data_IF_745406226068
#
_entry.id   IF_745406226068
#
_cell.length_a   1.000
_cell.length_b   1.000
_cell.length_c   1.000
_cell.angle_alpha   90.00
_cell.angle_beta   90.00
_cell.angle_gamma   90.00
#
_symmetry.space_group_name_H-M   'P 1'
#
loop_
_entity.id
_entity.type
_entity.pdbx_description
1 polymer ?
#
# COMPACT_ATOMS: atom_id res chain seq x y z
N UNK A 1 -27.44 5.16 12.51
CA UNK A 1 -26.09 4.23 12.81
C UNK A 1 -25.22 3.77 11.45
N UNK A 2 -23.78 3.97 10.99
CA UNK A 2 -23.26 3.84 10.45
C UNK A 2 -22.27 1.83 10.72
N UNK A 3 -22.73 1.32 10.51
CA UNK A 3 -22.23 -0.14 10.20
C UNK A 3 -20.67 0.29 10.30
N UNK A 4 -19.95 -0.77 10.76
CA UNK A 4 -18.49 -0.43 10.55
C UNK A 4 -18.44 -1.18 9.27
N UNK A 5 -17.45 -0.95 8.31
CA UNK A 5 -17.24 -1.13 7.43
C UNK A 5 -16.60 -2.69 7.11
N UNK A 6 -17.23 -3.53 5.97
CA UNK A 6 -17.44 -4.88 5.85
C UNK A 6 -16.30 -4.93 4.54
N UNK A 7 -16.06 -4.01 3.73
CA UNK A 7 -15.90 -4.62 2.62
C UNK A 7 -14.81 -3.14 1.87
N UNK A 8 -13.78 -3.38 1.23
CA UNK A 8 -12.52 -2.16 0.61
C UNK A 8 -13.66 -1.18 0.11
N UNK A 9 -14.78 -1.67 -1.11
CA UNK A 9 -15.41 -0.35 -1.39
C UNK A 9 -16.22 1.03 -0.35
N UNK A 10 -16.64 0.19 0.69
CA UNK A 10 -17.13 0.74 2.18
C UNK A 10 -16.07 1.79 2.72
N UNK A 11 -15.00 1.83 2.27
CA UNK A 11 -13.96 2.40 3.15
C UNK A 11 -13.55 4.01 1.94
N UNK A 12 -13.83 2.94 0.89
CA UNK A 12 -14.04 4.28 -0.12
C UNK A 12 -15.45 5.22 -0.34
N UNK A 13 -16.20 4.77 0.28
CA UNK A 13 -17.62 5.73 -0.06
C UNK A 13 -17.30 6.15 1.47
N UNK A 14 -16.89 5.93 2.59
CA UNK A 14 -16.26 6.56 3.99
C UNK A 14 -15.85 7.70 3.27
N UNK A 15 -14.86 7.41 2.85
CA UNK A 15 -13.34 8.47 2.28
C UNK A 15 -13.74 9.75 1.52
N UNK A 16 -15.05 9.24 0.87
CA UNK A 16 -15.49 10.66 -0.19
C UNK A 16 -16.88 11.34 1.06
N UNK A 17 -17.09 11.06 2.23
CA UNK A 17 -17.40 12.29 3.02
C UNK A 17 -17.14 12.69 4.39
N UNK A 18 -15.35 12.08 4.20
CA UNK A 18 -14.65 12.73 5.46
C UNK A 18 -13.67 13.36 4.71
N UNK A 19 -13.11 12.94 3.59
CA UNK A 19 -12.10 13.58 2.69
C UNK A 19 -12.11 15.11 1.93
N UNK A 20 -11.42 16.31 2.32
CA UNK A 20 -11.94 17.21 1.08
C UNK A 20 -11.61 16.81 -0.20
N UNK A 21 -12.68 16.95 -1.65
CA UNK A 21 -13.02 16.81 -2.53
C UNK A 21 -11.67 16.65 -3.57
N UNK A 22 -10.97 17.95 -3.36
CA UNK A 22 -9.23 17.77 -3.75
C UNK A 22 -8.20 16.49 -3.52
N UNK A 23 -8.50 16.02 -2.46
CA UNK A 23 -7.51 15.01 -1.87
C UNK A 23 -8.25 13.50 -2.27
N UNK A 24 -9.61 13.70 -2.08
CA UNK A 24 -10.56 12.52 -2.94
C UNK A 24 -9.71 12.12 -4.34
N UNK A 25 -10.11 13.43 -4.83
CA UNK A 25 -9.68 13.32 -6.68
C UNK A 25 -8.14 12.93 -6.79
N UNK A 26 -7.63 13.42 -5.60
CA UNK A 26 -5.62 13.05 -5.91
C UNK A 26 -5.67 11.40 -5.62
N UNK A 27 -6.31 10.74 -4.83
CA UNK A 27 -6.15 9.10 -4.59
C UNK A 27 -7.32 8.73 -5.99
N UNK A 28 -7.96 8.98 -6.22
CA UNK A 28 -9.10 8.58 -6.69
C UNK A 28 -8.76 8.33 -7.94
N UNK A 29 -8.33 9.50 -8.81
CA UNK A 29 -7.97 9.97 -10.20
C UNK A 29 -7.32 9.16 -10.94
N UNK A 30 -7.74 8.83 -12.13
CA UNK A 30 -7.05 7.94 -13.14
C UNK A 30 -6.40 8.88 -14.33
N UNK A 31 -5.66 8.09 -15.02
CA UNK A 31 -5.22 8.40 -16.54
C UNK A 31 -6.17 8.69 -17.03
N UNK A 32 -6.11 10.08 -17.94
CA UNK A 32 -7.42 10.61 -18.96
C UNK A 32 -8.54 10.01 -18.54
N UNK A 33 -9.06 9.50 -19.67
CA UNK A 33 -10.92 8.63 -19.40
C UNK A 33 -11.23 7.56 -18.42
N UNK A 34 -10.04 7.14 -17.72
CA UNK A 34 -10.08 6.54 -16.49
C UNK A 34 -10.29 4.27 -16.89
N UNK A 35 -9.80 4.68 -18.82
CA UNK A 35 -10.62 3.49 -19.14
C UNK A 35 -9.69 2.23 -18.69
N UNK A 36 -8.46 2.35 -18.06
CA UNK A 36 -7.50 1.15 -17.71
C UNK A 36 -7.87 1.13 -16.23
N UNK A 37 -7.86 2.40 -15.51
CA UNK A 37 -8.20 1.51 -14.11
C UNK A 37 -9.38 1.08 -13.97
N UNK A 38 -10.60 0.87 -14.73
CA UNK A 38 -11.72 0.38 -14.98
C UNK A 38 -11.38 -0.97 -14.94
N UNK A 39 -10.81 -1.31 -16.53
CA UNK A 39 -10.03 -2.59 -16.68
C UNK A 39 -9.43 -3.26 -16.07
N UNK A 40 -8.52 -2.88 -15.21
CA UNK A 40 -7.80 -2.85 -13.89
C UNK A 40 -8.88 -4.35 -13.25
N UNK A 41 -9.61 -3.18 -12.60
CA UNK A 41 -10.52 -3.93 -11.79
C UNK A 41 -11.56 -5.36 -12.76
N UNK A 42 -11.95 -4.98 -13.46
CA UNK A 42 -13.00 -5.64 -14.69
C UNK A 42 -12.09 -7.27 -14.97
N UNK A 43 -10.70 -7.04 -15.03
CA UNK A 43 -9.62 -8.12 -15.57
C UNK A 43 -9.67 -8.90 -14.06
N UNK A 44 -9.90 -8.64 -13.02
CA UNK A 44 -9.86 -9.64 -11.67
C UNK A 44 -11.48 -10.53 -11.73
N UNK A 45 -12.23 -10.35 -12.21
CA UNK A 45 -13.98 -10.40 -12.51
C UNK A 45 -14.10 -11.79 -13.48
N UNK A 46 -13.04 -11.28 -14.82
CA UNK A 46 -12.73 -12.37 -15.59
C UNK A 46 -12.15 -14.15 -15.03
N UNK A 47 -10.87 -13.75 -14.18
CA UNK A 47 -10.85 -14.97 -13.64
C UNK A 47 -11.74 -15.66 -12.78
N UNK A 48 -12.12 -17.26 -13.12
CA UNK A 48 -12.91 -18.07 -12.26
C UNK A 48 -11.98 -19.24 -11.30
N UNK A 49 -12.10 -18.88 -10.38
CA UNK A 49 -11.55 -20.04 -9.53
C UNK A 49 -12.47 -21.32 -9.63
N UNK A 50 -11.31 -22.68 -9.98
CA UNK A 50 -12.11 -23.68 -9.83
C UNK A 50 -11.63 -24.21 -8.32
N UNK A 51 -13.08 -24.11 -7.64
CA UNK A 51 -12.57 -25.18 -6.39
C UNK A 51 -12.51 -26.38 -6.29
N UNK A 52 -11.31 -27.26 -5.32
CA UNK A 52 -11.06 -28.49 -4.94
C UNK A 52 -12.13 -28.56 -3.81
N UNK A 53 -13.15 -29.98 -4.06
CA UNK A 53 -14.10 -30.45 -3.51
C UNK A 53 -13.15 -31.42 -2.07
N UNK A 54 -13.37 -31.72 -0.84
CA UNK A 54 -12.63 -32.66 -0.38
C UNK A 54 -11.42 -32.28 -0.10
N UNK A 55 -10.76 -31.04 -0.22
CA UNK A 55 -9.13 -30.62 0.00
C UNK A 55 -9.33 -30.18 2.18
N UNK A 56 -8.66 -30.82 2.77
CA UNK A 56 -8.44 -30.58 3.94
C UNK A 56 -8.36 -28.88 4.30
N UNK A 57 -8.63 -27.81 4.72
CA UNK A 57 -8.48 -26.84 4.87
C UNK A 57 -8.74 -26.47 6.48
N UNK A 58 -8.65 -27.29 7.35
CA UNK A 58 -8.67 -26.88 8.69
C UNK A 58 -7.37 -26.09 9.11
N UNK A 59 -6.35 -26.18 8.39
CA UNK A 59 -5.04 -25.19 8.75
C UNK A 59 -4.64 -24.94 7.42
N UNK A 60 -5.11 -23.10 7.17
CA UNK A 60 -4.41 -22.47 6.20
C UNK A 60 -2.97 -21.81 6.67
N UNK A 61 -1.96 -21.74 6.21
CA UNK A 61 -0.91 -21.17 6.01
C UNK A 61 -0.99 -19.88 5.08
N UNK A 62 -0.54 -18.58 5.14
CA UNK A 62 -0.63 -17.95 4.06
C UNK A 62 0.59 -17.17 4.26
N UNK A 63 1.83 -18.00 5.08
CA UNK A 63 3.16 -17.66 5.14
C UNK A 63 3.73 -17.71 4.03
N UNK A 64 4.75 -16.39 3.31
CA UNK A 64 5.51 -16.85 2.43
C UNK A 64 6.69 -16.18 2.84
N UNK A 65 7.53 -16.21 1.16
CA UNK A 65 9.19 -15.38 1.34
C UNK A 65 8.59 -14.17 0.10
N UNK A 66 9.34 -13.01 0.28
CA UNK A 66 8.80 -12.45 -1.01
C UNK A 66 10.71 -11.53 -0.77
N UNK A 67 11.47 -11.50 -2.23
CA UNK A 67 13.33 -11.24 -1.92
C UNK A 67 13.74 -11.91 -0.80
N UNK A 68 13.50 -12.74 -0.16
CA UNK A 68 14.43 -13.20 0.67
C UNK A 68 13.56 -13.11 2.19
N UNK A 69 12.68 -12.51 2.21
CA UNK A 69 12.44 -11.82 3.29
C UNK A 69 11.20 -12.54 3.81
N UNK A 70 10.82 -13.08 4.84
CA UNK A 70 9.32 -14.13 5.47
C UNK A 70 8.22 -13.03 5.58
N UNK A 71 7.31 -13.48 5.16
CA UNK A 71 6.09 -12.30 4.96
C UNK A 71 5.09 -12.88 6.13
N UNK A 72 4.17 -12.91 6.65
CA UNK A 72 2.54 -13.59 7.26
C UNK A 72 1.29 -13.78 6.18
N UNK A 73 1.59 -12.58 5.47
CA UNK A 73 0.25 -13.54 4.22
C UNK A 73 0.83 -12.73 2.46
N UNK A 74 0.39 -13.02 1.78
CA UNK A 74 1.45 -12.66 0.15
C UNK A 74 -0.21 -11.21 -0.17
N UNK A 75 0.53 -10.96 0.98
CA UNK A 75 -0.39 -9.10 0.94
C UNK A 75 0.32 -8.38 1.41
N UNK A 76 0.75 -7.12 0.75
CA UNK A 76 1.67 -5.97 0.66
C UNK A 76 0.96 -4.56 0.54
N UNK A 77 1.81 -3.43 1.34
CA UNK A 77 1.28 -2.22 1.18
C UNK A 77 1.90 -1.58 -0.22
N UNK A 78 1.12 -1.51 -1.36
CA UNK A 78 1.73 -0.19 -2.00
C UNK A 78 2.52 1.00 -1.81
N UNK A 79 3.37 1.30 -2.76
CA UNK A 79 3.78 2.86 -2.46
C UNK A 79 2.94 3.99 -3.01
N UNK A 80 1.96 3.95 -1.87
CA UNK A 80 1.19 5.33 -2.10
C UNK A 80 2.01 6.72 -1.71
N UNK A 81 1.59 7.65 -2.37
CA UNK A 81 2.60 9.11 -2.35
C UNK A 81 1.27 9.97 -1.18
N UNK A 82 2.09 10.55 -0.66
CA UNK A 82 1.15 12.12 0.45
C UNK A 82 0.12 11.16 1.51
N UNK A 83 0.37 10.58 2.16
CA UNK A 83 -0.67 9.77 3.44
C UNK A 83 -1.07 10.26 4.23
N UNK A 84 -0.13 11.71 4.31
CA UNK A 84 -0.66 12.68 5.28
C UNK A 84 -1.80 13.60 5.02
N UNK A 85 -2.36 13.34 3.60
CA UNK A 85 -3.78 14.03 3.21
C UNK A 85 -4.50 13.18 3.20
N UNK A 86 -4.92 11.92 4.11
CA UNK A 86 -5.46 11.30 4.17
C UNK A 86 -5.53 11.36 5.92
N UNK A 87 -4.28 11.32 6.60
CA UNK A 87 -4.42 11.09 7.93
C UNK A 87 -3.25 12.13 8.73
N UNK A 88 -3.34 12.59 9.74
CA UNK A 88 -2.36 13.25 9.88
C UNK A 88 -0.83 12.63 10.32
N UNK A 89 -1.17 11.28 10.88
CA UNK A 89 0.09 10.36 11.51
C UNK A 89 0.85 9.75 9.96
N UNK A 90 -0.23 10.22 8.86
CA UNK A 90 0.45 9.62 7.86
C UNK A 90 1.11 8.14 7.39
N UNK A 91 1.98 8.05 6.86
CA UNK A 91 2.68 6.84 6.61
C UNK A 91 3.55 6.14 8.11
N UNK A 92 3.47 6.97 9.15
CA UNK A 92 3.97 6.14 10.51
C UNK A 92 2.62 5.80 10.83
N UNK A 93 1.63 5.42 10.53
CA UNK A 93 0.64 5.00 11.06
C UNK A 93 0.45 3.61 10.14
N UNK A 94 0.74 3.78 8.80
CA UNK A 94 0.88 2.24 8.10
C UNK A 94 2.27 1.32 8.25
N UNK A 95 3.20 2.20 8.75
CA UNK A 95 4.33 1.13 9.10
C UNK A 95 4.26 0.91 10.52
N UNK A 96 3.79 1.10 11.55
CA UNK A 96 3.12 0.29 12.62
C UNK A 96 2.47 -0.66 12.18
N UNK A 97 1.40 -0.18 11.87
CA UNK A 97 0.36 -1.71 11.59
C UNK A 97 1.15 -2.72 10.40
N UNK A 98 2.05 -2.79 9.76
CA UNK A 98 2.90 -3.13 8.84
C UNK A 98 4.03 -3.70 9.81
N UNK A 99 4.65 -3.32 10.51
CA UNK A 99 5.10 -3.93 11.36
C UNK A 99 4.39 -4.75 12.97
N UNK A 100 3.06 -4.35 13.10
CA UNK A 100 1.68 -5.30 13.88
C UNK A 100 1.77 -6.83 12.98
N UNK A 101 1.60 -6.44 11.66
CA UNK A 101 0.62 -7.68 10.87
C UNK A 101 2.16 -8.71 10.29
N UNK A 102 3.18 -8.24 10.25
CA UNK A 102 4.60 -8.58 9.87
C UNK A 102 4.28 -8.97 8.40
N UNK A 103 3.68 -7.62 7.81
CA UNK A 103 4.11 -7.53 5.99
C UNK A 103 4.79 -6.67 5.43
N UNK A 104 4.86 -7.15 4.21
CA UNK A 104 6.06 -6.19 3.42
C UNK A 104 5.58 -4.73 3.37
N UNK A 105 6.14 -3.68 3.11
CA UNK A 105 5.91 -1.92 3.17
C UNK A 105 7.07 -1.77 2.27
N UNK A 106 6.08 -1.49 1.21
CA UNK A 106 7.06 -0.01 -0.22
C UNK A 106 6.72 0.90 0.25
N UNK A 107 8.23 1.51 0.59
CA UNK A 107 7.71 3.65 0.67
C UNK A 107 7.58 3.92 -1.01
N UNK A 108 7.24 4.91 -0.67
CA UNK A 108 7.06 5.86 -2.19
C UNK A 108 8.32 7.13 -1.98
N UNK A 109 9.18 7.43 -2.99
CA UNK A 109 10.17 8.16 -2.70
C UNK A 109 9.87 9.68 -3.03
N UNK A 110 9.00 9.77 -2.92
CA UNK A 110 8.08 11.16 -2.13
C UNK A 110 7.95 11.75 -0.93
N UNK A 111 7.79 10.52 -0.07
CA UNK A 111 8.30 10.54 1.56
C UNK A 111 9.71 10.97 1.83
N UNK A 112 10.76 10.46 0.82
CA UNK A 112 11.88 10.67 1.10
C UNK A 112 12.90 12.03 1.41
N UNK A 113 12.35 13.19 1.79
CA UNK A 113 12.16 14.78 1.55
C UNK A 113 11.57 15.12 3.00
N UNK A 114 10.65 14.30 3.49
CA UNK A 114 10.07 14.63 4.43
C UNK A 114 10.81 14.95 5.74
N UNK A 115 10.71 15.91 6.66
CA UNK A 115 11.96 15.92 7.64
C UNK A 115 11.70 15.09 8.91
N UNK A 116 10.51 14.07 9.30
CA UNK A 116 10.26 12.74 9.64
C UNK A 116 11.26 11.38 9.51
N UNK A 117 11.78 11.24 8.33
CA UNK A 117 13.05 9.91 8.30
C UNK A 117 13.06 9.53 9.00
N UNK A 118 14.15 10.31 10.27
CA UNK A 118 14.58 10.42 11.63
C UNK A 118 13.80 8.86 12.75
N UNK A 119 12.46 9.46 12.89
CA UNK A 119 11.42 8.45 13.44
C UNK A 119 11.37 7.32 12.49
N UNK A 120 10.85 7.10 11.27
CA UNK A 120 10.71 5.81 10.95
C UNK A 120 11.71 5.05 10.84
N UNK A 121 13.07 5.75 11.29
CA UNK A 121 14.87 4.92 11.00
C UNK A 121 14.31 4.09 11.97
N UNK A 122 14.12 4.58 13.45
CA UNK A 122 13.79 3.68 14.61
C UNK A 122 13.01 2.58 14.89
N UNK A 123 11.77 2.54 13.84
CA UNK A 123 10.78 1.73 13.60
C UNK A 123 11.15 0.36 12.60
N UNK A 124 12.54 0.63 12.07
CA UNK A 124 12.13 -0.05 11.01
C UNK A 124 13.08 -1.86 11.42
N UNK A 125 11.77 -2.43 10.90
CA UNK A 125 12.05 -4.00 10.64
C UNK A 125 12.36 -4.14 9.11
N UNK A 126 13.33 -5.06 9.04
CA UNK A 126 14.18 -5.33 7.64
C UNK A 126 13.24 -5.59 6.45
N UNK A 127 11.94 -5.51 6.52
CA UNK A 127 10.48 -5.68 5.30
C UNK A 127 10.62 -3.85 4.71
N UNK A 128 11.23 -3.31 4.71
CA UNK A 128 10.89 -2.20 4.50
C UNK A 128 11.93 -1.82 2.50
N UNK A 129 10.84 -1.61 1.61
CA UNK A 129 11.82 -1.35 0.29
C UNK A 129 11.49 0.23 -0.46
N UNK A 130 12.53 0.80 -0.98
CA UNK A 130 12.23 1.59 -1.36
C UNK A 130 11.92 1.53 -3.33
N UNK A 131 10.90 2.56 -3.73
CA UNK A 131 10.25 2.44 -4.59
C UNK A 131 11.04 3.81 -5.65
N UNK A 132 11.81 3.83 -5.88
CA UNK A 132 12.68 4.59 -6.28
C UNK A 132 12.12 5.23 -7.97
N UNK A 133 11.93 6.61 -7.80
CA UNK A 133 11.27 7.06 -9.26
C UNK A 133 12.88 7.52 -9.78
N UNK A 134 13.08 7.08 -10.71
CA UNK A 134 14.45 7.79 -11.53
C UNK A 134 13.94 9.45 -12.31
N UNK A 135 14.19 10.13 -11.45
CA UNK A 135 14.48 11.80 -11.71
C UNK A 135 15.91 11.84 -12.59
N UNK A 136 15.71 12.16 -13.56
CA UNK A 136 17.72 12.36 -13.91
C UNK A 136 18.00 13.51 -12.72
N UNK A 137 18.55 12.64 -12.02
CA UNK A 137 19.34 13.47 -10.97
C UNK A 137 21.07 12.44 -10.86
N UNK A 138 21.79 12.68 -12.22
CA UNK A 138 23.08 12.18 -11.84
C UNK A 138 24.34 12.54 -10.96
N UNK A 139 24.02 13.65 -10.26
CA UNK A 139 25.31 14.11 -10.01
C UNK A 139 24.95 14.33 -8.23
N UNK A 140 23.81 13.83 -7.94
CA UNK A 140 23.85 13.83 -6.64
C UNK A 140 23.50 12.18 -5.09
N UNK A 141 23.41 10.91 -6.14
CA UNK A 141 23.86 9.84 -5.56
C UNK A 141 25.49 9.29 -5.28
N UNK A 142 26.18 10.55 -6.05
CA UNK A 142 27.58 9.70 -5.82
C UNK A 142 28.35 10.24 -5.26
N UNK A 143 28.51 10.83 -4.33
CA UNK A 143 28.86 12.09 -3.53
C UNK A 143 29.13 11.56 -1.77
N UNK A 144 28.59 10.13 -1.78
CA UNK A 144 28.60 9.21 -0.07
C UNK A 144 29.95 8.59 -0.75
N UNK A 145 30.93 8.01 -0.67
CA UNK A 145 32.17 7.70 -0.84
C UNK A 145 33.16 8.37 0.47
#
# INVERSE_FOLDING_TARGET
MASEPVNVNEFQELDKQVLPKMYYDFYTGGAEDRFTLKENVEAFCRIILRPRVLANVSWIDMSTTVLGYKISAPIMIAPTSRHQLAHPEGLICLTRVSVKIGEFQTLSFYLLFQERWLLLEQQLHPTLYYNGIYIKFIEFTCNWS
#
